data_IF_351136484280
#
_entry.id   IF_351136484280
#
_cell.length_a   1.000
_cell.length_b   1.000
_cell.length_c   1.000
_cell.angle_alpha   90.00
_cell.angle_beta   90.00
_cell.angle_gamma   90.00
#
_symmetry.space_group_name_H-M   'P 1'
#
loop_
_entity.id
_entity.type
_entity.pdbx_description
1 polymer ?
#
# COMPACT_ATOMS: atom_id res chain seq x y z
N UNK A 1 14.93 6.71 1.44
CA UNK A 1 13.64 6.40 2.19
C UNK A 1 13.89 7.28 3.19
N UNK A 2 13.41 8.62 3.44
CA UNK A 2 13.18 9.47 4.57
C UNK A 2 12.24 8.93 5.53
N UNK A 3 10.67 8.42 5.32
CA UNK A 3 9.94 7.96 5.97
C UNK A 3 8.93 7.30 5.19
N UNK A 4 8.20 5.98 6.02
CA UNK A 4 7.75 5.42 5.18
C UNK A 4 6.67 4.59 6.60
N UNK A 5 5.21 5.03 6.29
CA UNK A 5 4.12 4.88 7.25
C UNK A 5 3.17 4.33 6.65
N UNK A 6 2.68 3.67 7.69
CA UNK A 6 1.37 3.08 7.16
C UNK A 6 0.13 3.03 8.03
N UNK A 7 -1.45 2.77 8.13
CA UNK A 7 -2.06 2.95 8.88
C UNK A 7 -2.32 4.63 9.60
N UNK A 8 -2.65 4.41 10.78
CA UNK A 8 -2.75 5.62 11.40
C UNK A 8 -1.92 6.63 11.41
N UNK A 9 -0.77 6.42 11.06
CA UNK A 9 0.93 7.29 11.32
C UNK A 9 0.78 7.90 9.67
N UNK A 10 0.04 7.12 8.98
CA UNK A 10 0.02 7.83 7.45
C UNK A 10 -1.12 8.54 7.06
N UNK A 11 -1.93 8.84 7.96
CA UNK A 11 -3.27 9.51 7.75
C UNK A 11 -3.00 11.13 8.35
N UNK A 12 -1.65 11.17 9.33
CA UNK A 12 -1.46 12.44 9.59
C UNK A 12 -0.14 13.16 8.64
N UNK A 13 -0.42 12.96 7.52
CA UNK A 13 0.33 13.48 6.65
C UNK A 13 -0.62 13.89 5.10
N UNK A 14 -1.78 13.42 5.63
CA UNK A 14 -3.09 13.81 4.49
C UNK A 14 -3.03 14.99 3.95
N UNK A 15 -3.07 15.83 5.08
CA UNK A 15 -3.63 17.70 4.82
C UNK A 15 -2.30 18.45 4.79
N UNK A 16 -0.95 17.45 4.96
CA UNK A 16 0.21 18.68 4.34
C UNK A 16 0.72 18.81 3.17
N UNK A 17 1.57 19.71 3.10
CA UNK A 17 2.29 19.97 1.30
C UNK A 17 3.35 19.44 1.24
N UNK A 18 3.67 18.43 0.18
CA UNK A 18 4.76 17.80 -0.28
C UNK A 18 5.83 18.58 0.47
N UNK A 19 6.05 19.97 0.81
CA UNK A 19 7.25 20.77 1.00
C UNK A 19 7.11 20.77 2.66
N UNK A 20 5.82 20.76 3.11
CA UNK A 20 5.76 20.45 4.93
C UNK A 20 6.30 19.47 5.21
N UNK A 21 5.98 18.24 4.48
CA UNK A 21 6.56 16.88 4.83
C UNK A 21 7.75 16.88 4.30
N UNK A 22 8.79 17.80 3.43
CA UNK A 22 10.28 17.36 3.73
C UNK A 22 10.58 18.51 4.62
N UNK A 23 10.15 19.15 4.94
CA UNK A 23 10.72 20.24 6.24
C UNK A 23 10.61 19.55 7.36
N UNK A 24 9.60 18.37 7.44
CA UNK A 24 9.28 17.20 9.03
C UNK A 24 10.27 16.27 8.62
N UNK A 25 10.36 15.71 7.25
CA UNK A 25 11.03 14.90 7.71
C UNK A 25 12.41 14.78 7.80
N UNK A 26 12.99 15.94 7.20
CA UNK A 26 14.12 16.39 7.17
C UNK A 26 14.95 16.85 8.42
N UNK A 27 13.84 17.63 9.40
CA UNK A 27 14.16 18.11 10.94
C UNK A 27 14.20 16.47 11.78
N UNK A 28 13.61 15.67 11.32
CA UNK A 28 13.61 14.50 11.94
C UNK A 28 14.70 13.47 11.95
N UNK A 29 14.95 13.62 10.44
CA UNK A 29 16.45 12.77 10.20
C UNK A 29 17.41 13.79 11.09
N UNK A 30 17.93 14.79 10.50
CA UNK A 30 18.83 15.71 11.56
C UNK A 30 19.03 15.62 13.23
N UNK A 31 17.57 14.84 13.83
CA UNK A 31 17.80 14.26 14.76
C UNK A 31 18.33 12.94 15.12
N UNK A 32 18.25 12.27 14.50
CA UNK A 32 18.90 10.99 14.39
C UNK A 32 20.46 10.85 13.46
N UNK A 33 20.09 11.74 12.39
CA UNK A 33 21.52 11.34 11.61
C UNK A 33 22.91 12.82 12.01
N UNK A 34 22.09 14.06 12.04
CA UNK A 34 22.87 15.28 12.48
C UNK A 34 22.63 16.60 11.31
N UNK A 35 23.10 17.47 11.66
CA UNK A 35 21.97 18.41 10.48
C UNK A 35 22.94 18.43 9.49
N UNK A 36 23.86 17.74 8.73
CA UNK A 36 24.38 17.44 7.57
C UNK A 36 23.59 17.20 6.65
N UNK A 37 22.68 16.00 7.06
CA UNK A 37 21.65 15.23 6.00
C UNK A 37 20.72 16.61 5.50
N UNK A 38 20.65 17.55 5.79
CA UNK A 38 20.00 18.44 5.18
C UNK A 38 20.32 19.34 3.94
N UNK A 39 21.65 18.95 3.94
CA UNK A 39 23.24 19.84 3.14
C UNK A 39 22.00 18.63 1.93
N UNK A 40 22.46 17.30 1.97
CA UNK A 40 21.90 16.12 1.25
C UNK A 40 21.12 16.12 0.20
N UNK A 41 19.73 16.90 0.55
CA UNK A 41 18.56 16.69 -0.36
C UNK A 41 18.17 17.68 -1.10
N UNK A 42 18.48 16.82 -2.61
CA UNK A 42 18.07 17.33 -3.92
C UNK A 42 17.11 17.94 -4.25
N UNK A 43 15.77 17.11 -3.44
CA UNK A 43 14.29 16.63 -3.95
C UNK A 43 13.59 16.01 -3.06
N UNK A 44 12.18 16.32 -3.25
CA UNK A 44 11.16 15.48 -2.66
C UNK A 44 10.09 14.76 -3.43
N UNK A 45 10.05 13.94 -3.10
CA UNK A 45 8.88 13.19 -3.91
C UNK A 45 7.95 12.16 -2.65
N UNK A 46 6.45 12.57 -2.82
CA UNK A 46 5.98 11.92 -1.75
C UNK A 46 4.81 11.35 -2.61
N UNK A 47 4.39 10.07 -2.18
CA UNK A 47 3.66 9.25 -2.80
C UNK A 47 2.72 9.28 -1.09
N UNK A 48 1.28 9.21 -1.37
CA UNK A 48 -0.16 8.95 -0.40
C UNK A 48 -0.91 8.24 -1.18
N UNK A 49 -0.41 6.82 -1.12
CA UNK A 49 -1.19 5.42 -1.55
C UNK A 49 -3.00 5.87 -1.33
N UNK A 50 -3.17 6.34 -0.04
CA UNK A 50 -4.67 6.62 0.11
C UNK A 50 -5.51 8.16 -0.98
N UNK A 51 -4.69 8.42 -1.06
CA UNK A 51 -4.84 9.38 -2.54
C UNK A 51 -5.13 9.26 -3.82
N UNK A 52 -4.47 8.17 -4.22
CA UNK A 52 -4.25 7.65 -5.52
C UNK A 52 -5.38 7.07 -5.71
N UNK A 53 -6.27 8.19 -6.92
CA UNK A 53 -7.42 7.41 -7.79
C UNK A 53 -7.09 6.04 -7.94
N UNK A 54 -6.21 5.72 -8.09
CA UNK A 54 -6.44 4.05 -8.97
C UNK A 54 -6.14 3.03 -8.17
N UNK A 55 -5.45 3.72 -6.72
CA UNK A 55 -4.87 2.49 -5.59
C UNK A 55 -6.43 2.63 -4.63
N UNK A 56 -6.56 4.00 -4.60
CA UNK A 56 -7.55 4.32 -3.26
C UNK A 56 -6.88 3.65 -1.73
N UNK A 57 -5.87 3.33 -1.33
CA UNK A 57 -5.63 2.88 -0.85
C UNK A 57 -3.82 1.98 -0.96
N UNK A 58 -3.48 1.54 0.09
CA UNK A 58 -1.71 1.05 -0.12
C UNK A 58 -1.95 -0.66 -0.48
N UNK A 59 -2.76 -1.37 0.07
CA UNK A 59 -3.13 -2.40 0.04
C UNK A 59 -4.05 -3.13 0.89
N UNK A 60 -4.49 -4.90 0.76
CA UNK A 60 -5.37 -4.79 1.14
C UNK A 60 -5.18 -5.50 2.76
N UNK A 61 -5.10 -4.87 4.04
CA UNK A 61 -4.95 -5.30 5.50
C UNK A 61 -6.42 -5.71 6.26
N UNK A 62 -6.49 -7.08 6.25
CA UNK A 62 -8.08 -7.31 7.24
C UNK A 62 -7.97 -7.00 8.66
N UNK A 63 -8.55 -6.63 9.05
CA UNK A 63 -8.85 -6.28 10.50
C UNK A 63 -9.50 -7.74 11.07
N UNK A 64 -9.66 -7.45 12.49
CA UNK A 64 -9.76 -8.72 13.13
C UNK A 64 -10.76 -9.99 12.77
N UNK A 65 -10.79 -10.44 12.19
CA UNK A 65 -11.82 -12.02 11.77
C UNK A 65 -12.39 -11.60 10.65
N UNK A 66 -11.74 -10.50 9.76
CA UNK A 66 -12.53 -10.58 8.71
C UNK A 66 -12.09 -11.42 7.59
N UNK A 67 -10.81 -12.09 7.51
CA UNK A 67 -10.65 -13.55 6.92
C UNK A 67 -11.18 -14.50 6.91
N UNK A 68 -11.88 -14.49 8.45
CA UNK A 68 -13.05 -15.87 8.27
C UNK A 68 -14.24 -15.58 7.20
N UNK A 69 -14.65 -13.82 7.39
CA UNK A 69 -16.15 -14.26 7.25
C UNK A 69 -16.05 -13.92 5.94
N UNK A 70 -14.55 -13.30 5.24
CA UNK A 70 -14.71 -12.38 3.37
C UNK A 70 -14.01 -13.19 2.53
N UNK A 71 -12.81 -13.92 3.29
CA UNK A 71 -11.64 -14.07 2.00
C UNK A 71 -12.55 -15.27 1.23
N UNK A 72 -13.56 -16.38 1.73
CA UNK A 72 -13.73 -17.40 0.57
C UNK A 72 -14.60 -16.71 -0.15
N UNK A 73 -15.26 -15.72 0.48
CA UNK A 73 -16.51 -14.79 -0.81
C UNK A 73 -15.42 -14.18 -1.50
N UNK A 74 -14.39 -13.55 -1.22
CA UNK A 74 -14.15 -12.50 -2.56
C UNK A 74 -12.95 -13.09 -3.79
N UNK A 75 -12.55 -14.55 -2.88
CA UNK A 75 -11.77 -15.17 -3.70
C UNK A 75 -12.05 -16.13 -4.81
N UNK A 76 -14.14 -16.41 -4.49
CA UNK A 76 -15.09 -16.83 -5.55
C UNK A 76 -14.93 -16.23 -6.78
N UNK A 77 -14.86 -16.78 -7.91
CA UNK A 77 -15.80 -16.52 -9.21
C UNK A 77 -17.21 -16.44 -9.25
N UNK A 78 -18.03 -15.51 -9.67
CA UNK A 78 -19.50 -15.13 -10.05
C UNK A 78 -19.54 -15.04 -11.71
N UNK A 79 -20.29 -16.71 -11.99
CA UNK A 79 -19.98 -16.97 -13.07
C UNK A 79 -19.27 -17.12 -14.28
N UNK A 80 -18.99 -16.28 -15.02
CA UNK A 80 -17.91 -16.10 -16.04
C UNK A 80 -16.88 -14.42 -15.94
N UNK A 81 -17.21 -14.29 -14.31
CA UNK A 81 -16.70 -12.95 -14.20
C UNK A 81 -15.15 -13.65 -12.50
N UNK A 82 -13.94 -13.40 -13.22
CA UNK A 82 -13.37 -14.05 -12.46
C UNK A 82 -12.57 -12.88 -11.85
N UNK A 83 -11.99 -12.77 -10.55
CA UNK A 83 -11.02 -12.07 -9.45
C UNK A 83 -9.62 -12.27 -9.37
N UNK A 84 -8.99 -11.13 -9.82
CA UNK A 84 -7.60 -11.55 -9.48
C UNK A 84 -7.32 -9.82 -8.76
N UNK A 85 -5.83 -10.06 -8.20
CA UNK A 85 -5.20 -8.96 -7.93
C UNK A 85 -4.83 -9.48 -5.88
N UNK A 86 -3.88 -8.77 -5.34
CA UNK A 86 -3.16 -8.92 -4.32
C UNK A 86 -4.34 -9.18 -3.23
N UNK A 87 -5.41 -8.87 -3.18
CA UNK A 87 -6.77 -8.87 -2.12
C UNK A 87 -7.54 -9.85 -2.60
N UNK A 88 -7.21 -10.79 -3.27
CA UNK A 88 -8.27 -11.89 -3.76
C UNK A 88 -7.43 -13.26 -3.24
N UNK A 89 -6.01 -12.94 -2.76
CA UNK A 89 -5.57 -14.65 -2.05
C UNK A 89 -4.65 -13.99 -1.05
N UNK A 90 -3.90 -14.76 0.04
CA UNK A 90 -2.66 -14.79 0.80
C UNK A 90 -1.45 -15.17 0.69
N UNK A 91 -0.71 -14.31 0.90
CA UNK A 91 -0.74 -13.15 2.10
C UNK A 91 -0.83 -11.92 1.13
N UNK A 92 -1.13 -11.21 2.07
CA UNK A 92 -1.91 -9.45 1.81
C UNK A 92 -0.93 -8.94 1.06
N UNK A 93 -0.61 -7.47 0.65
CA UNK A 93 0.40 -6.78 0.57
C UNK A 93 1.70 -6.89 -0.56
N UNK A 94 1.73 -8.13 -1.10
CA UNK A 94 2.60 -8.68 -2.10
C UNK A 94 2.20 -8.80 -3.37
N UNK A 95 3.44 -8.72 -4.41
CA UNK A 95 3.37 -8.76 -5.88
C UNK A 95 3.35 -10.10 -5.90
N UNK A 96 3.75 -11.39 -5.37
CA UNK A 96 3.50 -12.61 -5.20
C UNK A 96 2.20 -13.05 -5.40
N UNK A 97 1.66 -12.65 -4.33
CA UNK A 97 0.44 -12.60 -4.16
C UNK A 97 -0.60 -12.61 -5.34
N UNK A 98 -0.47 -11.29 -5.79
CA UNK A 98 -1.50 -10.52 -7.17
C UNK A 98 -0.83 -11.52 -8.44
N UNK A 99 0.23 -12.54 -8.49
CA UNK A 99 0.74 -13.02 -9.73
C UNK A 99 -0.02 -14.83 -9.34
N UNK A 100 0.26 -15.00 -7.57
CA UNK A 100 -0.44 -16.39 -7.53
C UNK A 100 -2.44 -16.42 -8.09
N UNK A 101 -3.29 -15.12 -7.68
CA UNK A 101 -4.02 -14.73 -8.04
C UNK A 101 -4.54 -14.68 -9.46
N UNK A 102 -3.79 -13.93 -10.16
CA UNK A 102 -3.54 -13.75 -11.47
C UNK A 102 -3.39 -15.32 -12.30
N UNK A 103 -2.67 -15.95 -12.04
CA UNK A 103 -2.68 -18.01 -12.35
C UNK A 103 -3.85 -18.50 -12.08
N UNK A 104 -4.36 -18.58 -11.21
CA UNK A 104 -5.27 -19.30 -10.32
C UNK A 104 -7.04 -18.37 -11.39
N UNK A 105 -6.94 -17.48 -11.57
CA UNK A 105 -8.12 -16.71 -12.92
C UNK A 105 -7.73 -17.07 -14.06
N UNK A 106 -6.71 -16.83 -14.62
CA UNK A 106 -6.48 -17.63 -15.87
C UNK A 106 -6.89 -18.67 -16.47
N UNK A 107 -6.07 -19.56 -14.95
CA UNK A 107 -6.60 -21.28 -15.21
C UNK A 107 -8.47 -21.51 -15.15
N UNK A 108 -9.08 -20.58 -13.76
CA UNK A 108 -9.87 -20.95 -13.96
C UNK A 108 -10.74 -20.96 -15.39
N UNK A 109 -10.45 -19.87 -16.10
CA UNK A 109 -10.99 -19.26 -17.13
C UNK A 109 -10.99 -19.93 -18.31
N UNK A 110 -9.52 -20.72 -18.43
CA UNK A 110 -9.36 -21.60 -19.44
C UNK A 110 -10.36 -23.24 -19.56
N UNK A 111 -11.22 -23.41 -18.58
CA UNK A 111 -11.52 -24.55 -18.25
C UNK A 111 -12.87 -24.45 -19.06
#
# INVERSE_FOLDING_TARGET
>A
LASYTWSDDSLLFLGASDEDLKELALRDLAKIHGDHVKSLCTGVLVKKWSMDPYSLGAFTLFTPYQHLKYAKELFRSEGRVHFAGEHTAFPHAWIETSMKSAIRAATNINR
#
